data_IF_944545972792
#
_entry.id   IF_944545972792
#
_cell.length_a   1.000
_cell.length_b   1.000
_cell.length_c   1.000
_cell.angle_alpha   90.00
_cell.angle_beta   90.00
_cell.angle_gamma   90.00
#
_symmetry.space_group_name_H-M   'P 1'
#
loop_
_entity.id
_entity.type
_entity.pdbx_description
1 polymer ?
#
# COMPACT_ATOMS: atom_id res chain seq x y z
N UNK A 1 10.28 -13.85 4.51
CA UNK A 1 9.85 -12.61 5.43
C UNK A 1 9.78 -11.43 4.88
N UNK A 2 8.36 -10.66 5.17
CA UNK A 2 8.30 -9.39 4.97
C UNK A 2 9.25 -8.48 5.93
N UNK A 3 9.83 -7.53 4.82
CA UNK A 3 10.11 -5.98 5.19
C UNK A 3 9.61 -4.84 4.61
N UNK A 4 9.73 -4.04 5.85
CA UNK A 4 8.95 -2.66 5.99
C UNK A 4 9.97 -1.69 5.05
N UNK A 5 10.91 -2.51 4.39
CA UNK A 5 11.71 -1.05 3.62
C UNK A 5 11.51 -2.04 2.41
N UNK A 6 11.22 -2.95 2.22
CA UNK A 6 11.40 -3.33 0.55
C UNK A 6 9.44 -3.16 0.37
N UNK A 7 8.50 -3.66 1.03
CA UNK A 7 7.38 -3.05 0.75
C UNK A 7 7.74 -1.38 0.76
N UNK A 8 7.82 -0.46 0.94
CA UNK A 8 7.83 0.87 0.57
C UNK A 8 8.59 0.92 -0.35
N UNK A 9 9.48 0.54 -0.89
CA UNK A 9 10.24 0.56 -1.86
C UNK A 9 9.29 0.22 -3.01
N UNK A 10 8.54 -1.21 -3.09
CA UNK A 10 8.00 -1.57 -4.12
C UNK A 10 6.45 -0.88 -4.27
N UNK A 11 5.97 -0.19 -2.92
CA UNK A 11 5.54 0.81 -3.27
C UNK A 11 5.64 1.99 -4.16
N UNK A 12 6.86 2.59 -3.94
CA UNK A 12 7.29 4.00 -4.48
C UNK A 12 7.41 3.78 -6.32
N UNK A 13 8.14 2.80 -6.17
CA UNK A 13 8.29 2.22 -7.33
C UNK A 13 7.52 1.65 -8.46
N UNK A 14 6.11 1.17 -7.93
CA UNK A 14 4.76 1.60 -8.47
C UNK A 14 4.11 2.65 -9.20
N UNK A 15 4.44 3.34 -7.36
CA UNK A 15 4.07 4.91 -8.26
C UNK A 15 4.39 5.77 -9.20
N UNK A 16 5.78 5.57 -9.55
CA UNK A 16 6.40 5.81 -10.43
C UNK A 16 5.97 5.35 -11.90
N UNK A 17 6.17 4.06 -11.51
CA UNK A 17 6.14 3.57 -13.03
C UNK A 17 4.62 3.68 -13.31
N UNK A 18 3.71 3.94 -12.57
CA UNK A 18 2.62 4.21 -13.70
C UNK A 18 2.35 6.18 -13.54
N UNK A 19 3.34 6.47 -13.46
CA UNK A 19 3.41 7.94 -13.34
C UNK A 19 2.32 8.99 -12.72
N UNK A 20 2.19 8.09 -11.08
CA UNK A 20 1.19 9.24 -10.65
C UNK A 20 2.00 10.77 -9.70
N UNK A 21 2.05 11.47 -10.16
CA UNK A 21 1.95 12.41 -9.18
C UNK A 21 1.35 13.07 -8.07
N UNK A 22 0.20 12.64 -7.80
CA UNK A 22 -0.26 12.85 -6.58
C UNK A 22 -0.36 12.20 -5.35
N UNK A 23 0.74 11.57 -5.14
CA UNK A 23 1.03 11.15 -3.67
C UNK A 23 2.53 11.57 -3.36
N UNK A 24 2.14 12.24 -2.14
CA UNK A 24 3.15 13.33 -1.36
C UNK A 24 3.74 12.02 -0.32
N UNK A 25 3.24 10.81 0.13
CA UNK A 25 3.92 10.28 1.35
C UNK A 25 3.44 9.12 1.48
N UNK A 26 4.14 8.27 1.49
CA UNK A 26 4.37 6.70 1.74
C UNK A 26 4.60 6.21 2.85
N UNK A 27 3.90 5.92 3.58
CA UNK A 27 4.55 5.09 4.86
C UNK A 27 3.94 3.97 5.39
N UNK A 28 4.85 3.28 5.38
CA UNK A 28 4.43 1.69 5.21
C UNK A 28 4.84 1.15 7.31
N UNK A 29 3.93 0.14 7.66
CA UNK A 29 3.96 -0.16 8.87
C UNK A 29 4.00 -1.66 9.06
N UNK A 30 4.58 -2.20 9.30
CA UNK A 30 4.40 -4.16 9.32
C UNK A 30 3.77 -4.22 11.16
N UNK A 31 2.68 -5.09 11.67
CA UNK A 31 2.81 -5.57 12.89
C UNK A 31 3.24 -7.08 13.01
N UNK A 32 3.74 -7.57 13.81
CA UNK A 32 4.01 -8.99 13.91
C UNK A 32 3.36 -9.57 14.99
N UNK A 33 2.27 -9.33 15.49
CA UNK A 33 1.39 -9.93 16.50
C UNK A 33 1.17 -11.64 16.07
N UNK A 34 -0.19 -11.50 15.97
CA UNK A 34 -0.20 -13.39 15.79
C UNK A 34 -0.35 -14.05 14.64
N UNK A 35 -0.32 -12.46 13.31
CA UNK A 35 0.31 -12.75 12.23
C UNK A 35 0.76 -11.58 11.70
N UNK A 36 1.38 -11.51 10.26
CA UNK A 36 1.73 -10.46 9.81
C UNK A 36 0.96 -9.70 9.51
N UNK A 37 0.64 -7.91 9.64
CA UNK A 37 -0.15 -7.50 9.01
C UNK A 37 0.36 -6.45 8.50
N UNK A 38 0.53 -5.60 7.47
CA UNK A 38 0.72 -4.93 6.29
C UNK A 38 0.16 -3.75 6.36
N UNK A 39 0.36 -2.13 6.55
CA UNK A 39 -0.60 -1.36 6.40
C UNK A 39 -0.04 0.04 5.60
N UNK A 40 -0.28 0.02 4.80
CA UNK A 40 0.66 1.52 3.53
C UNK A 40 -0.57 2.06 3.50
N UNK A 41 0.01 3.39 4.74
CA UNK A 41 -0.66 4.62 3.82
C UNK A 41 0.10 5.68 3.06
N UNK A 42 -0.54 5.97 2.25
CA UNK A 42 -0.91 6.96 1.22
C UNK A 42 -1.54 8.21 1.39
N UNK A 43 -0.31 9.13 1.58
CA UNK A 43 -0.85 10.50 1.28
C UNK A 43 -1.34 11.73 -0.11
N UNK A 44 -2.37 11.81 -0.15
CA UNK A 44 -2.52 12.04 -1.49
C UNK A 44 -2.50 13.94 -1.20
N UNK A 45 -1.80 14.56 -2.35
CA UNK A 45 -2.21 16.13 -2.50
C UNK A 45 -2.98 16.29 -3.89
N UNK A 46 -3.52 15.13 -4.69
CA UNK A 46 -4.75 14.87 -5.84
C UNK A 46 -5.48 13.88 -5.47
N UNK A 47 -6.42 13.87 -5.94
CA UNK A 47 -7.50 12.62 -5.95
C UNK A 47 -6.97 11.32 -6.95
N UNK A 48 -6.92 10.09 -6.78
CA UNK A 48 -6.40 9.28 -7.25
C UNK A 48 -7.50 8.00 -7.66
N UNK A 49 -7.30 7.81 -8.57
CA UNK A 49 -8.56 6.52 -9.31
C UNK A 49 -8.34 5.69 -8.81
N UNK A 50 -9.77 5.23 -8.09
CA UNK A 50 -9.28 3.13 -7.18
C UNK A 50 -8.86 2.34 -7.87
N UNK A 51 -8.87 2.57 -9.62
CA UNK A 51 -8.05 1.46 -10.68
C UNK A 51 -6.60 1.06 -9.84
N UNK A 52 -5.98 2.64 -9.47
CA UNK A 52 -4.64 2.44 -9.19
C UNK A 52 -4.31 1.91 -8.27
N UNK A 53 -5.16 2.02 -7.11
CA UNK A 53 -5.16 1.03 -5.93
C UNK A 53 -5.40 -0.01 -6.16
N UNK A 54 -6.23 -0.90 -6.81
CA UNK A 54 -6.22 -2.01 -7.65
C UNK A 54 -5.15 -2.57 -7.64
N UNK A 55 -4.97 -1.74 -8.43
CA UNK A 55 -3.41 -2.50 -9.41
C UNK A 55 -2.16 -2.53 -8.49
N UNK A 56 -1.98 -2.17 -7.16
CA UNK A 56 -1.27 -1.92 -6.37
C UNK A 56 -1.06 -3.30 -5.87
N UNK A 57 -2.20 -3.29 -4.98
CA UNK A 57 -3.01 -4.22 -4.16
C UNK A 57 -2.32 -5.81 -5.17
N UNK A 58 -2.66 -5.74 -6.04
CA UNK A 58 -2.64 -7.05 -7.10
C UNK A 58 -1.18 -7.13 -7.64
N UNK A 59 0.00 -6.51 -7.56
CA UNK A 59 1.30 -6.59 -7.37
C UNK A 59 1.82 -6.92 -5.96
N UNK A 60 1.25 -5.75 -5.22
CA UNK A 60 1.98 -6.65 -3.71
C UNK A 60 1.55 -7.81 -3.41
N UNK A 61 -0.32 -8.45 -3.64
CA UNK A 61 -0.34 -9.40 -3.58
C UNK A 61 0.49 -10.61 -4.02
N UNK A 62 0.15 -10.87 -5.29
CA UNK A 62 1.63 -11.63 -6.29
C UNK A 62 3.21 -11.45 -5.81
N UNK A 63 3.46 -10.56 -4.97
CA UNK A 63 4.90 -10.42 -4.88
C UNK A 63 5.00 -10.65 -3.44
N UNK A 64 4.19 -10.53 -2.67
CA UNK A 64 4.51 -11.05 -1.03
C UNK A 64 3.15 -11.82 -0.30
N UNK A 65 2.75 -12.80 -0.98
CA UNK A 65 1.43 -13.38 -1.03
C UNK A 65 0.32 -12.61 0.26
N UNK A 66 0.08 -11.14 0.20
CA UNK A 66 -0.86 -10.79 0.77
C UNK A 66 -1.97 -10.94 0.43
N UNK A 67 -2.95 -11.19 1.69
CA UNK A 67 -4.20 -11.41 1.46
C UNK A 67 -5.11 -10.34 2.59
N UNK A 68 -6.62 -10.39 1.96
CA UNK A 68 -7.61 -9.79 2.89
C UNK A 68 -7.25 -8.05 3.06
N UNK A 69 -6.82 -8.05 1.63
CA UNK A 69 -7.06 -6.51 1.47
C UNK A 69 -8.19 -5.79 2.17
N UNK A 70 -8.14 -4.21 2.83
CA UNK A 70 -8.98 -3.52 3.32
C UNK A 70 -8.29 -1.83 2.37
N UNK A 71 -9.32 -1.64 1.78
CA UNK A 71 -9.13 0.09 1.32
C UNK A 71 -9.81 1.00 2.32
N UNK A 72 -9.39 1.52 3.05
CA UNK A 72 -9.86 2.74 3.96
C UNK A 72 -9.65 4.09 3.72
N UNK A 73 -10.37 5.03 3.92
CA UNK A 73 -9.72 6.55 3.95
C UNK A 73 -10.32 6.83 4.82
N UNK A 74 -9.09 7.20 6.41
CA UNK A 74 -9.63 7.84 7.72
C UNK A 74 -9.98 9.32 7.43
N UNK A 75 -9.16 9.90 6.52
CA UNK A 75 -9.35 11.42 6.17
C UNK A 75 -9.30 11.87 4.69
N UNK A 76 -10.00 12.83 4.13
CA UNK A 76 -9.81 13.26 3.06
C UNK A 76 -8.67 13.59 1.79
N UNK A 77 -7.14 13.47 2.84
CA UNK A 77 -5.88 13.17 1.97
C UNK A 77 -5.17 11.92 2.09
N UNK A 78 -5.85 10.95 2.98
CA UNK A 78 -5.03 9.53 3.19
C UNK A 78 -6.03 8.55 2.94
N UNK A 79 -5.02 7.46 1.95
CA UNK A 79 -5.91 6.45 1.92
C UNK A 79 -4.63 5.44 2.40
N UNK A 80 -5.37 4.38 3.55
CA UNK A 80 -4.56 3.26 3.87
C UNK A 80 -5.02 2.00 3.44
N UNK A 81 -4.23 1.28 2.76
CA UNK A 81 -4.14 -0.22 2.34
C UNK A 81 -3.92 -1.33 3.29
N UNK A 82 -4.75 -2.07 3.79
CA UNK A 82 -4.12 -3.25 5.26
C UNK A 82 -4.59 -4.34 4.61
N UNK A 83 -3.50 -5.15 4.82
CA UNK A 83 -3.65 -6.63 4.48
C UNK A 83 -2.56 -7.60 5.53
N UNK A 84 -3.19 -8.69 5.31
CA UNK A 84 -2.57 -9.78 6.22
C UNK A 84 -1.20 -11.01 5.36
N UNK A 85 -0.20 -11.32 5.89
CA UNK A 85 0.22 -12.60 5.28
C UNK A 85 0.03 -13.56 6.37
N UNK A 86 -0.26 -14.69 5.70
CA UNK A 86 -0.36 -15.95 6.58
C UNK A 86 0.55 -16.22 5.90
#
# INVERSE_FOLDING_TARGET
>A
MINQADVKKAVKDYVKLKGVTGIRFVKVTLNRGSGTSVHISLYLDKPIELTFFNGLIDELSKRYGLRNWLIYAPHGRLIRLSATST
#
